data_IF_273634643818
#
_entry.id   IF_273634643818
#
_cell.length_a   1.000
_cell.length_b   1.000
_cell.length_c   1.000
_cell.angle_alpha   90.00
_cell.angle_beta   90.00
_cell.angle_gamma   90.00
#
_symmetry.space_group_name_H-M   'P 1'
#
loop_
_entity.id
_entity.type
_entity.pdbx_description
1 polymer ?
#
# COMPACT_ATOMS: atom_id res chain seq x y z
N UNK A 1 6.31 -19.28 -0.97
CA UNK A 1 7.49 -18.02 -0.95
C UNK A 1 8.66 -18.10 -0.43
N UNK A 2 9.48 -18.12 -1.58
CA UNK A 2 11.01 -18.86 -1.58
C UNK A 2 11.67 -17.70 -1.05
N UNK A 3 11.45 -16.28 -1.13
CA UNK A 3 12.14 -15.31 -0.07
C UNK A 3 12.03 -15.27 1.13
N UNK A 4 13.86 -14.65 1.63
CA UNK A 4 13.92 -15.02 2.90
C UNK A 4 14.16 -12.98 3.09
N UNK A 5 13.40 -12.35 3.93
CA UNK A 5 13.49 -10.93 4.84
C UNK A 5 14.53 -11.17 5.06
N UNK A 6 15.67 -9.58 4.80
CA UNK A 6 17.04 -9.41 5.47
C UNK A 6 16.51 -8.65 6.71
N UNK A 7 15.53 -8.08 7.03
CA UNK A 7 15.45 -6.83 8.16
C UNK A 7 14.74 -6.37 8.25
N UNK A 8 14.15 -5.12 8.47
CA UNK A 8 12.62 -4.70 7.95
C UNK A 8 12.03 -4.49 7.11
N UNK A 9 10.85 -4.61 6.73
CA UNK A 9 10.20 -4.65 5.33
C UNK A 9 8.82 -3.97 5.80
N UNK A 10 9.13 -2.53 4.09
CA UNK A 10 7.95 -1.71 4.16
C UNK A 10 6.63 -2.66 2.87
N UNK A 11 5.51 -2.56 3.51
CA UNK A 11 4.67 -2.98 2.85
C UNK A 11 3.43 -2.24 2.09
N UNK A 12 3.56 -1.77 0.96
CA UNK A 12 2.10 -1.24 0.58
C UNK A 12 1.56 -2.04 0.19
N UNK A 13 0.48 -2.23 1.32
CA UNK A 13 -0.91 -3.29 0.95
C UNK A 13 -1.84 -2.24 0.07
N UNK A 14 -1.90 -2.90 -0.98
CA UNK A 14 -3.12 -2.27 -1.81
C UNK A 14 -4.85 -2.32 -1.50
N UNK A 15 -5.38 -1.57 -1.22
CA UNK A 15 -6.97 -1.66 -0.61
C UNK A 15 -7.81 -2.65 -1.19
N UNK A 16 -7.83 -2.49 -2.98
CA UNK A 16 -8.26 -3.83 -3.51
C UNK A 16 -8.13 -4.83 -2.92
N UNK A 17 -6.58 -5.10 -2.41
CA UNK A 17 -6.77 -6.56 -1.59
C UNK A 17 -7.38 -6.79 -0.86
N UNK A 18 -7.91 -5.78 0.16
CA UNK A 18 -8.32 -5.86 1.28
C UNK A 18 -9.78 -5.72 1.62
N UNK A 19 -10.12 -5.32 0.28
CA UNK A 19 -11.42 -4.72 0.15
C UNK A 19 -11.78 -4.60 -1.20
N UNK A 20 -12.01 -5.58 -2.00
CA UNK A 20 -12.19 -6.24 -3.25
C UNK A 20 -13.72 -5.73 -3.93
N UNK A 21 -14.64 -5.82 -2.45
CA UNK A 21 -15.77 -5.61 -2.83
C UNK A 21 -16.60 -5.21 -1.87
N UNK A 22 -15.80 -6.17 -1.05
CA UNK A 22 -16.56 -5.99 0.79
C UNK A 22 -14.89 -6.48 1.17
N UNK A 23 -14.54 -5.93 2.73
CA UNK A 23 -13.73 -6.26 3.75
C UNK A 23 -13.32 -7.97 3.34
N UNK A 24 -12.41 -8.61 2.66
CA UNK A 24 -11.84 -9.93 2.82
C UNK A 24 -11.22 -10.48 4.29
N UNK A 25 -12.26 -10.82 4.91
CA UNK A 25 -11.76 -11.34 5.86
C UNK A 25 -10.89 -12.67 6.24
N UNK A 26 -10.92 -13.58 5.31
CA UNK A 26 -10.25 -14.53 4.63
C UNK A 26 -8.58 -13.94 4.47
N UNK A 27 -8.56 -13.18 3.61
CA UNK A 27 -6.93 -12.37 3.20
C UNK A 27 -6.42 -11.78 4.73
N UNK A 28 -7.32 -10.96 5.60
CA UNK A 28 -7.20 -10.21 6.68
C UNK A 28 -6.63 -11.44 7.93
N UNK A 29 -7.49 -12.74 7.94
CA UNK A 29 -6.61 -13.70 8.86
C UNK A 29 -5.73 -14.20 8.14
N UNK A 30 -5.32 -14.43 6.91
CA UNK A 30 -4.09 -15.03 6.01
C UNK A 30 -3.01 -14.31 6.35
N UNK A 31 -3.39 -12.94 6.06
CA UNK A 31 -2.22 -11.45 6.18
C UNK A 31 -1.90 -11.33 7.70
N UNK A 32 -2.29 -11.73 8.77
CA UNK A 32 -2.23 -11.39 10.06
C UNK A 32 -1.18 -12.54 10.69
N UNK A 33 -1.93 -13.90 9.81
CA UNK A 33 -1.11 -14.82 10.27
C UNK A 33 0.28 -15.11 9.30
N UNK A 34 0.13 -14.78 8.25
CA UNK A 34 1.68 -14.66 7.82
C UNK A 34 2.71 -13.30 8.50
N UNK A 35 2.39 -12.40 9.15
CA UNK A 35 2.71 -11.22 9.05
C UNK A 35 3.62 -11.75 10.77
N UNK A 36 3.13 -12.55 11.65
CA UNK A 36 2.84 -13.20 12.87
C UNK A 36 4.07 -14.21 12.75
N UNK A 37 4.26 -15.03 11.93
CA UNK A 37 5.52 -15.71 11.84
C UNK A 37 6.30 -14.94 11.72
N UNK A 38 6.44 -14.20 10.47
CA UNK A 38 7.99 -13.35 10.38
C UNK A 38 8.61 -12.63 11.67
N UNK A 39 7.56 -11.80 12.48
CA UNK A 39 8.18 -11.28 13.76
C UNK A 39 8.51 -12.13 14.94
N UNK A 40 8.10 -13.72 14.38
CA UNK A 40 8.79 -14.87 15.61
C UNK A 40 10.17 -14.89 14.86
N UNK A 41 10.69 -14.22 13.53
CA UNK A 41 11.98 -14.54 13.16
C UNK A 41 12.77 -13.42 13.34
N UNK A 42 12.14 -12.36 13.79
CA UNK A 42 12.85 -10.72 14.42
C UNK A 42 12.91 -10.02 13.66
N UNK A 43 11.68 -10.33 12.47
CA UNK A 43 11.28 -8.89 11.64
C UNK A 43 10.68 -7.92 11.93
N UNK A 44 10.62 -7.03 11.65
CA UNK A 44 10.05 -5.78 11.67
C UNK A 44 9.14 -5.33 10.15
N UNK A 45 8.15 -4.85 10.49
CA UNK A 45 7.00 -4.22 9.16
C UNK A 45 6.56 -2.93 9.14
N UNK A 46 6.83 -1.90 8.23
CA UNK A 46 6.17 -0.75 8.17
C UNK A 46 5.14 -1.36 7.07
N UNK A 47 3.74 -0.86 7.20
CA UNK A 47 2.52 -1.48 6.34
C UNK A 47 1.64 -0.18 5.95
N UNK A 48 1.85 0.39 4.80
CA UNK A 48 1.13 1.52 4.62
C UNK A 48 -0.22 0.58 3.77
N UNK A 49 -1.51 1.32 4.23
CA UNK A 49 -2.83 0.96 3.39
C UNK A 49 -3.63 1.27 2.75
N UNK A 50 -3.93 0.91 1.52
CA UNK A 50 -4.72 1.45 0.53
C UNK A 50 -5.86 1.87 0.75
N UNK A 51 -6.43 2.38 -0.23
CA UNK A 51 -7.85 3.05 -0.20
C UNK A 51 -8.75 2.36 -0.72
N UNK A 52 -8.69 1.34 -1.47
CA UNK A 52 -9.46 0.09 -1.84
C UNK A 52 -10.46 0.88 -2.63
N UNK A 53 -11.97 -0.09 -2.69
CA UNK A 53 -13.01 0.29 -3.29
C UNK A 53 -14.01 1.69 -2.54
N UNK A 54 -13.61 1.24 -0.90
CA UNK A 54 -14.28 2.78 -0.26
C UNK A 54 -13.74 3.92 -0.57
N UNK A 55 -12.77 4.52 -1.05
CA UNK A 55 -11.78 5.39 -1.84
C UNK A 55 -13.02 5.33 -2.86
N UNK A 56 -12.64 4.51 -4.03
CA UNK A 56 -13.48 4.87 -4.89
C UNK A 56 -15.31 5.41 -4.93
N UNK A 57 -15.62 4.38 -4.26
CA UNK A 57 -17.58 4.33 -4.00
C UNK A 57 -17.81 5.28 -3.50
N UNK A 58 -16.69 6.22 -2.37
CA UNK A 58 -16.73 7.09 -2.16
C UNK A 58 -16.56 8.73 -2.71
N UNK A 59 -15.62 8.25 -3.76
CA UNK A 59 -15.26 9.53 -4.97
C UNK A 59 -16.10 9.12 -6.06
N UNK A 60 -16.85 8.04 -6.33
CA UNK A 60 -17.87 7.83 -7.38
C UNK A 60 -19.23 8.69 -7.03
N UNK A 61 -19.75 8.64 -5.40
CA UNK A 61 -20.44 8.79 -4.88
C UNK A 61 -20.42 10.93 -5.20
N UNK A 62 -19.40 11.35 -4.89
CA UNK A 62 -19.40 12.40 -4.59
C UNK A 62 -19.50 13.29 -6.20
N UNK A 63 -18.90 12.62 -7.21
CA UNK A 63 -18.68 13.14 -8.69
C UNK A 63 -19.78 12.93 -8.74
N UNK A 64 -21.11 12.23 -8.73
CA UNK A 64 -22.24 12.23 -9.17
C UNK A 64 -23.29 13.53 -8.13
N UNK A 65 -22.82 14.20 -7.39
CA UNK A 65 -23.43 15.19 -6.41
C UNK A 65 -22.61 16.56 -7.71
N UNK A 66 -21.74 16.44 -7.62
CA UNK A 66 -20.83 17.56 -8.19
C UNK A 66 -19.79 17.54 -8.76
N UNK A 67 -18.74 18.15 -9.56
CA UNK A 67 -17.48 18.35 -10.35
C UNK A 67 -16.68 18.42 -9.59
N UNK A 68 -16.09 17.35 -8.88
CA UNK A 68 -15.20 16.87 -7.76
C UNK A 68 -13.48 18.11 -8.28
N UNK A 69 -12.74 18.44 -7.82
CA UNK A 69 -11.18 18.74 -7.66
C UNK A 69 -11.00 17.79 -7.96
N UNK A 70 -9.64 17.41 -8.58
CA UNK A 70 -8.74 16.55 -8.07
C UNK A 70 -8.07 16.51 -6.70
N UNK A 71 -7.89 17.44 -6.11
CA UNK A 71 -7.52 17.57 -4.79
C UNK A 71 -8.41 17.23 -3.52
N UNK A 72 -9.65 17.59 -3.73
CA UNK A 72 -10.53 16.75 -3.10
C UNK A 72 -10.88 15.52 -3.11
N UNK A 73 -11.47 15.03 -4.43
CA UNK A 73 -10.76 13.58 -5.17
C UNK A 73 -9.76 12.61 -3.58
N UNK A 74 -8.50 13.30 -3.94
CA UNK A 74 -7.54 12.90 -3.19
C UNK A 74 -7.44 13.11 -1.40
N UNK A 75 -8.54 14.04 -1.01
CA UNK A 75 -8.64 14.25 0.15
C UNK A 75 -9.78 12.75 0.30
N UNK A 76 -10.46 12.31 -0.39
CA UNK A 76 -11.85 11.11 0.31
C UNK A 76 -11.20 10.03 0.18
N UNK A 77 -9.73 9.38 -1.22
CA UNK A 77 -8.57 8.48 -1.25
C UNK A 77 -8.35 8.49 0.07
N UNK A 78 -7.61 9.59 0.31
CA UNK A 78 -6.82 9.76 1.76
C UNK A 78 -7.52 9.28 3.29
N UNK A 79 -8.63 9.78 2.89
CA UNK A 79 -9.51 9.30 4.24
C UNK A 79 -9.87 7.94 4.41
N UNK A 80 -10.16 7.25 3.26
CA UNK A 80 -10.40 5.53 3.10
C UNK A 80 -8.85 5.45 3.55
N UNK A 81 -8.32 5.35 3.24
CA UNK A 81 -6.42 4.56 3.72
C UNK A 81 -6.35 4.77 4.92
N UNK A 82 -6.81 6.45 6.14
CA UNK A 82 -6.83 6.09 6.75
C UNK A 82 -7.73 5.04 8.00
N UNK A 83 -8.63 5.02 7.20
CA UNK A 83 -9.75 4.01 8.08
C UNK A 83 -9.41 2.89 7.75
N UNK A 84 -8.86 2.08 6.58
CA UNK A 84 -7.82 1.02 6.39
C UNK A 84 -7.14 0.52 7.14
N UNK A 85 -6.08 1.91 7.49
CA UNK A 85 -4.93 1.86 8.11
C UNK A 85 -5.30 2.01 9.58
N UNK A 86 -6.62 1.71 10.31
CA UNK A 86 -7.10 1.77 11.65
C UNK A 86 -7.45 0.12 11.60
N UNK A 87 -8.35 -0.37 10.65
CA UNK A 87 -8.35 -1.85 10.90
C UNK A 87 -7.03 -2.84 11.06
N UNK A 88 -6.35 -2.46 10.15
CA UNK A 88 -4.97 -3.31 10.15
C UNK A 88 -4.42 -2.96 11.39
N UNK A 89 -4.30 -1.58 12.39
CA UNK A 89 -3.53 -1.37 13.36
C UNK A 89 -4.62 -2.33 14.39
N UNK A 90 -6.07 -2.20 14.10
CA UNK A 90 -6.86 -3.03 15.40
C UNK A 90 -6.57 -4.56 15.59
N UNK A 91 -6.05 -5.09 14.08
CA UNK A 91 -5.71 -6.25 13.82
C UNK A 91 -5.02 -6.95 14.42
N UNK A 92 -3.47 -5.87 14.61
CA UNK A 92 -2.68 -5.98 15.15
C UNK A 92 -2.00 -5.13 16.04
N UNK A 93 -3.27 -5.24 17.33
CA UNK A 93 -3.09 -3.99 18.38
C UNK A 93 -1.92 -4.59 19.41
N UNK A 94 -2.10 -5.46 19.61
CA UNK A 94 -0.38 -6.11 20.59
C UNK A 94 1.04 -5.95 19.92
N UNK A 95 0.86 -5.90 18.84
CA UNK A 95 2.26 -5.92 18.15
C UNK A 95 2.66 -4.24 16.98
N UNK A 96 1.33 -3.62 17.06
CA UNK A 96 1.73 -2.72 16.32
C UNK A 96 1.53 -1.57 17.21
N UNK A 97 2.36 -0.10 16.36
CA UNK A 97 2.70 0.81 17.33
C UNK A 97 0.92 1.34 17.63
N UNK A 98 0.63 2.10 18.15
CA UNK A 98 -0.87 2.87 18.72
C UNK A 98 -0.97 3.81 18.12
N UNK A 99 0.40 4.41 16.91
CA UNK A 99 -0.27 5.42 16.53
C UNK A 99 -0.27 5.12 15.10
N UNK A 100 -1.13 5.50 14.03
CA UNK A 100 -1.46 5.47 12.39
C UNK A 100 -0.58 6.70 12.27
N UNK A 101 0.68 5.86 11.44
CA UNK A 101 0.94 7.39 10.70
C UNK A 101 0.58 7.84 9.10
N UNK A 102 -0.03 8.79 9.45
CA UNK A 102 -1.15 9.66 8.78
C UNK A 102 0.20 10.87 8.37
N UNK A 103 1.19 11.00 8.43
CA UNK A 103 2.06 12.09 7.71
C UNK A 103 3.32 11.67 8.15
N UNK A 104 3.84 12.55 7.63
CA UNK A 104 5.63 12.30 7.28
C UNK A 104 5.83 12.88 8.86
N UNK A 105 7.18 12.17 9.34
CA UNK A 105 8.28 12.31 10.69
C UNK A 105 7.19 12.35 11.89
N UNK A 106 6.08 12.26 11.47
CA UNK A 106 5.11 12.08 12.95
C UNK A 106 5.87 10.88 13.96
N UNK A 107 7.01 10.15 13.62
CA UNK A 107 7.57 9.21 14.59
C UNK A 107 8.95 9.23 13.76
N UNK A 108 9.81 9.32 15.23
CA UNK A 108 11.67 9.53 14.45
C UNK A 108 12.36 8.02 14.96
N UNK A 109 11.42 7.10 15.27
CA UNK A 109 12.10 5.52 15.39
C UNK A 109 10.96 4.50 15.37
N UNK A 110 11.84 3.35 14.87
CA UNK A 110 10.53 2.11 15.05
C UNK A 110 10.82 1.66 16.29
N UNK A 111 9.73 1.81 17.17
CA UNK A 111 9.83 1.31 18.73
C UNK A 111 9.04 -0.42 18.63
N UNK A 112 7.98 -0.17 17.91
CA UNK A 112 7.30 -1.01 17.94
C UNK A 112 7.49 -2.46 16.98
N UNK A 113 6.99 -3.78 16.65
CA UNK A 113 7.56 -4.76 16.24
C UNK A 113 6.43 -4.21 14.34
N UNK A 114 5.19 -4.05 14.48
CA UNK A 114 4.67 -3.00 13.27
C UNK A 114 4.11 -1.73 13.61
N UNK A 115 4.50 -1.54 12.63
CA UNK A 115 4.27 0.60 12.09
C UNK A 115 2.91 0.60 10.97
N UNK A 116 1.91 0.98 11.20
CA UNK A 116 0.73 1.09 10.35
C UNK A 116 0.94 2.37 9.74
N UNK A 117 0.56 2.78 8.64
CA UNK A 117 0.78 4.01 8.02
C UNK A 117 -0.40 4.36 6.73
N UNK A 118 -1.11 5.29 6.19
CA UNK A 118 -2.04 6.13 5.56
C UNK A 118 -1.19 6.43 4.29
N UNK A 119 -2.08 7.11 3.67
CA UNK A 119 -1.99 8.23 2.54
C UNK A 119 -2.09 9.30 3.59
N UNK A 120 -0.92 10.25 3.09
CA UNK A 120 -0.77 11.46 3.88
C UNK A 120 -1.25 13.29 3.44
N UNK A 121 -0.91 13.15 1.63
CA UNK A 121 -1.57 13.98 1.39
C UNK A 121 -2.12 14.08 -0.34
N UNK A 122 -2.72 15.59 -0.41
CA UNK A 122 -2.97 15.27 -2.13
C UNK A 122 -1.89 15.01 -3.15
N UNK A 123 -1.94 14.32 -4.27
CA UNK A 123 -1.35 13.80 -5.13
C UNK A 123 -0.08 12.59 -5.26
N UNK A 124 -0.18 12.09 -3.86
CA UNK A 124 0.44 11.21 -3.43
C UNK A 124 -0.21 9.89 -3.54
N UNK A 125 0.52 8.51 -3.80
CA UNK A 125 0.05 7.34 -3.95
C UNK A 125 0.41 6.92 -2.79
N UNK A 126 -0.43 5.29 -1.83
CA UNK A 126 0.44 4.73 -1.06
C UNK A 126 1.79 3.71 -0.95
N UNK A 127 2.16 3.84 -2.50
CA UNK A 127 3.30 3.30 -3.13
C UNK A 127 4.17 4.69 -2.63
N UNK A 128 3.86 5.67 -3.21
CA UNK A 128 5.02 6.59 -2.76
C UNK A 128 5.25 7.01 -1.57
N UNK A 129 4.23 6.71 -1.05
CA UNK A 129 4.38 6.90 1.01
C UNK A 129 4.87 6.04 1.71
N UNK A 130 4.95 4.64 1.02
CA UNK A 130 5.77 3.28 1.37
C UNK A 130 7.15 3.56 0.83
N UNK A 131 7.45 3.77 -0.49
CA UNK A 131 8.67 4.05 -0.64
C UNK A 131 9.60 5.28 0.40
N UNK A 132 8.93 6.52 0.37
CA UNK A 132 9.03 7.25 1.09
C UNK A 132 9.60 6.84 2.94
N UNK A 133 8.88 6.22 3.44
CA UNK A 133 8.93 5.69 4.56
C UNK A 133 10.27 4.50 4.53
N UNK A 134 10.42 3.99 3.46
CA UNK A 134 11.56 3.01 3.38
C UNK A 134 12.48 4.04 3.61
N UNK A 135 12.91 5.16 2.43
CA UNK A 135 13.77 5.97 3.07
C UNK A 135 13.95 6.39 3.94
N UNK A 136 12.92 7.11 4.38
CA UNK A 136 13.48 7.81 5.62
C UNK A 136 13.71 6.94 7.28
N UNK A 137 13.24 5.42 6.96
CA UNK A 137 13.95 4.82 7.92
C UNK A 137 15.09 3.66 7.47
N UNK A 138 15.70 4.37 6.04
CA UNK A 138 17.17 3.50 5.51
C UNK A 138 16.64 1.86 5.72
N UNK A 139 15.21 1.34 5.07
CA UNK A 139 14.80 0.21 4.89
C UNK A 139 15.11 -0.12 2.71
N UNK A 140 15.90 -1.35 2.84
CA UNK A 140 16.22 -1.37 1.48
C UNK A 140 15.37 -2.63 0.92
N UNK A 141 14.30 -2.89 1.51
CA UNK A 141 13.51 -3.74 0.82
C UNK A 141 11.79 -3.51 1.27
N UNK A 142 11.38 -3.32 0.18
CA UNK A 142 9.62 -2.90 0.08
C UNK A 142 8.87 -3.99 -0.69
N UNK A 143 7.58 -4.46 -0.73
CA UNK A 143 6.95 -4.61 -1.20
C UNK A 143 5.47 -4.09 -1.74
N UNK A 144 5.12 -4.11 -2.94
CA UNK A 144 4.32 -3.49 -3.41
C UNK A 144 3.15 -4.76 -3.75
N UNK A 145 2.39 -4.75 -2.84
CA UNK A 145 1.35 -5.70 -2.79
C UNK A 145 -0.28 -5.01 -3.83
N UNK A 146 -0.11 -5.30 -4.93
CA UNK A 146 -1.16 -4.49 -5.59
C UNK A 146 -1.97 -5.45 -6.68
N UNK A 147 -2.72 -5.28 -7.51
CA UNK A 147 -2.91 -6.07 -8.83
C UNK A 147 -2.23 -5.45 -9.62
N UNK A 148 -1.56 -6.10 -11.38
CA UNK A 148 -1.60 -7.30 -11.05
C UNK A 148 -0.51 -7.55 -9.91
N UNK A 149 -0.26 -9.18 -9.82
CA UNK A 149 0.47 -9.65 -8.92
C UNK A 149 1.80 -9.47 -9.23
N UNK A 150 2.46 -8.84 -10.70
CA UNK A 150 3.85 -8.95 -10.95
C UNK A 150 3.62 -7.94 -11.72
N UNK A 151 5.31 -7.41 -12.51
CA UNK A 151 5.23 -6.07 -13.61
C UNK A 151 4.94 -6.86 -15.05
N UNK A 152 4.29 -6.66 -15.59
CA UNK A 152 4.25 -7.20 -17.02
C UNK A 152 4.70 -5.96 -17.96
N UNK A 153 5.25 -7.08 -19.39
CA UNK A 153 5.43 -6.19 -20.91
C UNK A 153 4.65 -5.14 -21.38
N UNK A 154 3.07 -5.26 -20.90
CA UNK A 154 2.28 -5.10 -21.12
C UNK A 154 0.78 -4.89 -19.91
N UNK A 155 -0.09 -4.01 -20.55
CA UNK A 155 -1.07 -4.30 -19.60
C UNK A 155 -1.87 -5.52 -19.65
N UNK A 156 -1.63 -6.72 -18.76
CA UNK A 156 -2.36 -8.02 -18.95
C UNK A 156 -3.63 -7.85 -18.92
N UNK A 157 -4.64 -7.00 -18.44
CA UNK A 157 -6.02 -7.19 -18.77
C UNK A 157 -6.03 -6.56 -20.26
N UNK A 158 -5.50 -5.75 -20.97
CA UNK A 158 -5.42 -5.15 -22.42
C UNK A 158 -4.51 -6.36 -23.38
N UNK A 159 -3.37 -6.64 -23.10
CA UNK A 159 -2.53 -7.12 -23.98
C UNK A 159 -2.60 -8.74 -23.69
N UNK A 160 -3.08 -9.67 -24.40
CA UNK A 160 -3.09 -11.58 -23.89
C UNK A 160 -1.96 -11.84 -24.24
N UNK A 161 -0.88 -11.06 -24.73
CA UNK A 161 0.75 -11.57 -24.91
C UNK A 161 1.37 -11.02 -23.79
N UNK A 162 0.86 -9.90 -23.28
CA UNK A 162 1.56 -9.58 -22.08
C UNK A 162 2.17 -10.63 -21.19
N UNK A 163 3.93 -10.64 -20.85
CA UNK A 163 4.57 -11.28 -20.46
C UNK A 163 4.76 -11.22 -18.63
N UNK A 164 5.04 -12.04 -17.75
CA UNK A 164 5.34 -11.90 -16.27
C UNK A 164 6.90 -11.32 -16.70
N UNK A 165 7.46 -10.10 -15.84
CA UNK A 165 8.68 -9.98 -15.48
C UNK A 165 9.42 -10.36 -14.24
N UNK A 166 9.87 -11.41 -13.78
CA UNK A 166 9.86 -12.12 -12.57
C UNK A 166 10.84 -11.32 -11.93
N UNK A 167 12.36 -10.57 -12.80
CA UNK A 167 13.28 -9.68 -12.28
C UNK A 167 14.12 -8.96 -13.10
N UNK A 168 13.90 -7.26 -12.79
CA UNK A 168 14.54 -6.76 -13.56
C UNK A 168 14.97 -5.23 -12.60
N UNK A 169 15.97 -4.63 -13.26
CA UNK A 169 16.48 -3.75 -12.57
C UNK A 169 15.60 -2.52 -12.75
N UNK A 170 15.59 -1.05 -11.75
CA UNK A 170 15.06 0.42 -11.69
C UNK A 170 15.30 0.87 -13.37
N UNK A 171 16.26 0.64 -13.81
CA UNK A 171 16.32 1.41 -15.51
C UNK A 171 15.70 0.60 -16.31
N UNK A 172 15.16 -0.86 -16.28
CA UNK A 172 14.28 -1.21 -17.08
C UNK A 172 12.86 -0.82 -16.24
N UNK A 173 12.17 -1.23 -15.48
CA UNK A 173 11.19 -0.88 -15.05
C UNK A 173 10.73 0.81 -15.64
N UNK A 174 11.43 1.42 -15.48
CA UNK A 174 11.34 3.01 -15.78
C UNK A 174 11.03 3.11 -17.36
N UNK A 175 11.26 2.34 -18.10
CA UNK A 175 11.16 2.25 -19.58
C UNK A 175 9.61 1.68 -19.52
N UNK A 176 9.21 0.89 -18.40
CA UNK A 176 7.31 0.20 -18.89
C UNK A 176 6.47 1.21 -18.37
N UNK A 177 7.21 2.57 -17.28
CA UNK A 177 5.83 3.31 -16.75
C UNK A 177 6.11 4.65 -17.39
N UNK A 178 4.46 5.18 -17.73
CA UNK A 178 5.11 6.06 -18.40
C UNK A 178 5.67 7.52 -17.60
N UNK A 179 5.94 8.21 -18.32
CA UNK A 179 7.00 10.31 -17.90
C UNK A 179 6.16 10.54 -16.87
N UNK A 180 4.95 11.16 -16.84
CA UNK A 180 3.89 11.57 -16.22
C UNK A 180 2.89 10.45 -15.44
N UNK A 181 2.87 10.65 -13.95
CA UNK A 181 2.00 9.79 -13.48
C UNK A 181 0.64 10.95 -12.71
N UNK A 182 -0.56 10.25 -12.48
CA UNK A 182 -1.87 10.65 -11.79
C UNK A 182 -1.95 9.63 -10.74
N UNK A 183 -2.74 10.30 -9.10
CA UNK A 183 -3.22 9.49 -8.64
C UNK A 183 -4.52 8.67 -9.45
N UNK A 184 -4.44 7.42 -8.66
CA UNK A 184 -6.07 7.06 -9.46
C UNK A 184 -6.10 6.06 -10.91
N UNK A 185 -4.88 6.89 -11.16
CA UNK A 185 -4.96 6.47 -13.06
C UNK A 185 -4.49 5.22 -13.34
N UNK A 186 -4.52 4.00 -12.25
CA UNK A 186 -4.68 2.51 -12.86
C UNK A 186 -5.80 2.10 -11.77
#
# INVERSE_FOLDING_TARGET
MRYKFRGTIVVALGGSIMHPGEIDVLFLKKFRKFILKWLKRNKKFIIVAGGGSIARDYQKASSKVLRLEDEDKDWIGIHATRLNAHLLRTIFHKEADPVVLDERFKIKKLEHKITIASGWRPGWSTDYVALQLAVDFGVGEAIIAGSPPHVYTADPKKDKNAKEIKNLIWKEYRKLIPAKWKPGSH
#
